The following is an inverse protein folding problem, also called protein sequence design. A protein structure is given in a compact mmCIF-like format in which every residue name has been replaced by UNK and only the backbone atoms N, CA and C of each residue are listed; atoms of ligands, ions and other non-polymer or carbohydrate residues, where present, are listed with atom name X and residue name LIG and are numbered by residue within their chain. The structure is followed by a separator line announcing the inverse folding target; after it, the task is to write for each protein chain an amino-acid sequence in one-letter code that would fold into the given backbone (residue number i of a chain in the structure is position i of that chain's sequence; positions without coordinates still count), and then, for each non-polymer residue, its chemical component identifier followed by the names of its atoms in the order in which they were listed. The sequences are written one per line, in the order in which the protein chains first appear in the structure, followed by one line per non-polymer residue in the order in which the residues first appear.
data_IF_930081062943
#
_entry.id   IF_930081062943
#
_cell.length_a   1.000
_cell.length_b   1.000
_cell.length_c   1.000
_cell.angle_alpha   90.00
_cell.angle_beta   90.00
_cell.angle_gamma   90.00
#
_symmetry.space_group_name_H-M   'P 1'
#
loop_
_entity.id
_entity.type
_entity.pdbx_description
1 polymer ?
#
# COMPACT_ATOMS: atom_id res chain seq x y z
N UNK A 1 48.26 30.72 4.32
CA UNK A 1 48.33 31.29 5.70
C UNK A 1 47.36 30.86 6.19
N UNK A 2 47.63 29.47 6.89
CA UNK A 2 47.57 28.97 8.03
C UNK A 2 46.45 29.50 9.03
N UNK A 3 45.57 28.93 9.77
CA UNK A 3 45.67 27.37 10.05
C UNK A 3 45.16 27.38 11.54
N UNK A 4 44.58 26.42 12.27
CA UNK A 4 43.85 26.13 13.21
C UNK A 4 42.24 26.33 13.84
N UNK A 5 41.71 24.75 13.25
CA UNK A 5 41.69 23.63 14.58
C UNK A 5 41.28 23.83 15.48
N UNK A 6 40.22 23.94 16.59
CA UNK A 6 39.72 23.72 17.75
C UNK A 6 38.49 22.72 17.32
N UNK A 7 38.20 21.49 18.08
CA UNK A 7 38.88 20.27 18.57
C UNK A 7 37.70 19.26 19.40
N UNK A 8 37.96 18.19 18.82
CA UNK A 8 36.99 16.75 19.24
C UNK A 8 36.81 16.77 20.71
N UNK A 9 35.63 16.32 21.38
CA UNK A 9 35.41 16.12 22.46
C UNK A 9 34.78 14.96 22.58
N UNK A 10 35.62 13.93 22.72
CA UNK A 10 35.43 12.41 23.37
C UNK A 10 34.61 12.42 24.58
N UNK A 11 33.56 11.70 25.38
CA UNK A 11 33.01 11.69 26.16
C UNK A 11 32.36 9.99 26.55
N UNK A 12 33.94 8.97 26.43
CA UNK A 12 33.60 7.76 26.69
C UNK A 12 33.39 7.26 27.61
N UNK A 13 31.76 6.63 28.07
CA UNK A 13 31.51 6.51 29.40
C UNK A 13 31.71 4.74 29.18
N UNK A 14 32.15 4.06 30.08
CA UNK A 14 32.61 2.66 30.13
C UNK A 14 31.39 2.04 31.34
N UNK A 15 30.30 1.77 30.76
CA UNK A 15 29.45 0.73 32.06
C UNK A 15 30.29 -0.59 31.52
N UNK A 16 30.95 -0.86 32.77
CA UNK A 16 31.49 -2.12 33.51
C UNK A 16 30.40 -3.02 32.96
N UNK A 17 30.49 -4.34 32.53
CA UNK A 17 29.46 -5.32 32.74
C UNK A 17 29.96 -5.85 33.90
N UNK A 18 29.41 -6.35 34.78
CA UNK A 18 29.93 -7.41 36.17
C UNK A 18 29.05 -8.52 35.50
N UNK A 19 29.49 -9.83 34.91
CA UNK A 19 29.75 -10.64 34.25
C UNK A 19 29.34 -11.55 35.71
N UNK A 20 28.16 -11.81 36.20
CA UNK A 20 28.28 -13.10 37.80
C UNK A 20 27.94 -14.41 36.76
N UNK A 21 28.63 -15.37 37.24
CA UNK A 21 29.01 -16.54 36.69
C UNK A 21 28.07 -17.09 37.21
N UNK A 22 26.95 -17.71 36.36
CA UNK A 22 26.14 -19.21 36.98
C UNK A 22 26.65 -20.26 36.38
N UNK A 23 27.09 -21.03 36.69
CA UNK A 23 27.69 -22.34 36.58
C UNK A 23 26.46 -23.36 35.75
N UNK A 24 26.68 -23.89 34.56
CA UNK A 24 25.66 -25.34 34.02
C UNK A 24 25.95 -26.19 35.33
N UNK A 25 24.54 -26.81 34.57
CA UNK A 25 23.60 -28.17 34.79
C UNK A 25 22.37 -28.27 34.60
N UNK A 26 21.60 -28.34 33.72
CA UNK A 26 21.21 -29.84 33.33
C UNK A 26 20.49 -30.15 31.84
N UNK A 27 20.78 -31.21 31.34
CA UNK A 27 20.47 -31.96 30.45
C UNK A 27 18.88 -31.01 30.03
N UNK A 28 18.59 -31.22 28.80
CA UNK A 28 17.41 -31.87 28.24
C UNK A 28 16.61 -31.04 26.60
N UNK A 29 16.54 -31.82 26.02
CA UNK A 29 15.28 -31.39 24.20
C UNK A 29 16.13 -30.36 23.42
N UNK A 30 17.00 -30.50 22.62
CA UNK A 30 16.69 -30.10 21.12
C UNK A 30 15.29 -29.96 21.28
N UNK A 31 14.60 -28.99 21.22
CA UNK A 31 13.22 -28.47 21.08
C UNK A 31 13.23 -28.44 19.00
N UNK A 32 13.34 -29.13 18.44
CA UNK A 32 13.17 -29.00 16.77
C UNK A 32 12.00 -27.97 16.89
N UNK A 33 12.35 -26.80 16.85
CA UNK A 33 11.00 -25.53 16.27
C UNK A 33 11.00 -26.43 14.73
N UNK A 34 9.85 -26.91 14.46
CA UNK A 34 9.03 -27.30 13.30
C UNK A 34 8.61 -25.55 13.25
N UNK A 35 9.23 -24.92 12.26
CA UNK A 35 8.45 -24.22 11.29
C UNK A 35 7.60 -24.92 10.51
N UNK A 36 6.06 -24.51 11.10
CA UNK A 36 4.94 -24.53 10.71
C UNK A 36 4.97 -23.41 9.58
N UNK A 37 4.99 -23.64 8.36
CA UNK A 37 5.28 -22.67 7.27
C UNK A 37 3.30 -22.58 7.01
N UNK A 38 2.65 -21.63 7.94
CA UNK A 38 1.26 -21.65 7.38
C UNK A 38 1.15 -21.27 6.18
N UNK A 39 0.47 -22.50 5.59
CA UNK A 39 0.00 -22.21 4.50
C UNK A 39 -0.87 -20.76 4.71
N UNK A 40 -0.66 -19.55 3.60
CA UNK A 40 -1.68 -18.41 3.44
C UNK A 40 -2.82 -19.28 3.09
N UNK A 41 -4.25 -18.85 3.73
CA UNK A 41 -5.67 -19.27 2.87
C UNK A 41 -5.62 -18.88 1.57
N UNK A 42 -5.68 -19.68 1.07
CA UNK A 42 -5.52 -19.25 -0.94
C UNK A 42 -6.84 -18.11 -0.83
N UNK A 43 -6.74 -17.59 -1.52
CA UNK A 43 -7.17 -15.79 -1.86
C UNK A 43 -7.71 -16.17 -2.64
N UNK A 44 -9.19 -15.87 -2.92
CA UNK A 44 -9.44 -15.55 -4.61
C UNK A 44 -9.37 -14.33 -5.10
N UNK A 45 -9.36 -13.33 -6.27
CA UNK A 45 -9.40 -12.27 -6.49
C UNK A 45 -10.52 -11.98 -7.87
N UNK A 46 -11.33 -10.83 -7.06
CA UNK A 46 -12.32 -10.69 -8.21
C UNK A 46 -12.29 -10.35 -9.56
N UNK A 47 -12.92 -9.85 -10.38
CA UNK A 47 -12.59 -8.99 -11.63
C UNK A 47 -12.56 -7.80 -11.54
N UNK A 48 -11.81 -7.13 -11.62
CA UNK A 48 -11.32 -5.66 -11.81
C UNK A 48 -13.00 -5.08 -12.41
N UNK A 49 -13.71 -3.68 -11.29
CA UNK A 49 -14.78 -3.26 -11.77
C UNK A 49 -14.14 -1.75 -11.15
N UNK A 50 -14.80 -0.62 -11.78
CA UNK A 50 -14.79 0.88 -11.54
C UNK A 50 -15.85 1.33 -12.27
N UNK A 51 -16.42 2.16 -10.92
CA UNK A 51 -17.64 3.16 -11.29
C UNK A 51 -16.75 4.58 -11.75
N UNK A 52 -15.52 4.99 -11.67
CA UNK A 52 -14.98 6.15 -12.19
C UNK A 52 -14.87 7.00 -10.21
N UNK A 53 -15.06 8.37 -10.24
CA UNK A 53 -15.14 8.59 -9.56
C UNK A 53 -16.58 8.93 -8.08
N UNK A 54 -16.55 7.57 -7.56
CA UNK A 54 -17.70 7.58 -6.91
C UNK A 54 -18.04 8.70 -5.89
N UNK A 55 -19.65 8.86 -6.44
CA UNK A 55 -20.18 10.06 -5.30
C UNK A 55 -19.69 11.46 -5.88
N UNK A 56 -18.63 11.96 -6.88
CA UNK A 56 -18.04 13.00 -7.31
C UNK A 56 -17.81 13.27 -8.65
N UNK A 57 -17.96 14.60 -9.36
CA UNK A 57 -18.06 14.83 -11.11
C UNK A 57 -16.66 14.48 -10.85
N UNK A 58 -16.51 13.93 -12.43
CA UNK A 58 -14.76 13.34 -12.87
C UNK A 58 -14.72 14.28 -13.68
N UNK A 59 -14.76 15.48 -13.60
CA UNK A 59 -13.85 16.60 -14.31
C UNK A 59 -15.58 18.19 -14.26
N UNK A 60 -14.64 18.88 -14.80
CA UNK A 60 -15.12 20.68 -14.67
C UNK A 60 -16.60 19.84 -15.48
N UNK A 61 -16.95 21.52 -15.42
CA UNK A 61 -18.27 21.41 -16.28
C UNK A 61 -17.71 21.46 -18.07
N UNK A 62 -16.68 22.64 -18.14
CA UNK A 62 -15.81 22.51 -19.71
C UNK A 62 -15.60 21.04 -19.54
N UNK A 63 -14.61 20.55 -18.73
CA UNK A 63 -14.24 19.20 -19.43
C UNK A 63 -14.76 18.02 -18.16
N UNK A 64 -15.62 17.17 -18.26
CA UNK A 64 -16.70 16.54 -17.76
C UNK A 64 -15.46 14.87 -17.40
N UNK A 65 -14.73 14.79 -18.36
CA UNK A 65 -13.66 13.83 -17.27
C UNK A 65 -12.56 14.27 -17.04
N UNK A 66 -12.10 15.13 -16.77
CA UNK A 66 -10.46 15.93 -16.67
C UNK A 66 -10.07 15.09 -15.75
N UNK A 67 -10.63 14.67 -14.89
CA UNK A 67 -9.73 13.32 -13.75
C UNK A 67 -10.24 12.42 -13.74
N UNK A 68 -10.98 11.73 -14.20
CA UNK A 68 -11.47 10.30 -14.31
C UNK A 68 -10.59 9.54 -14.52
N UNK A 69 -9.28 9.43 -15.02
CA UNK A 69 -8.40 8.54 -14.93
C UNK A 69 -8.01 8.74 -13.61
N UNK A 70 -7.70 9.44 -12.76
CA UNK A 70 -7.14 9.74 -11.55
C UNK A 70 -7.60 8.93 -10.49
N UNK A 71 -9.25 8.66 -10.34
CA UNK A 71 -10.22 7.87 -10.24
C UNK A 71 -10.20 6.67 -10.28
N UNK A 72 -10.17 5.64 -11.89
CA UNK A 72 -9.74 4.37 -12.14
C UNK A 72 -8.71 3.97 -11.81
N UNK A 73 -7.54 4.80 -11.21
CA UNK A 73 -6.06 4.34 -10.89
C UNK A 73 -6.40 4.20 -9.68
N UNK A 74 -7.13 4.93 -8.68
CA UNK A 74 -6.91 5.24 -7.22
C UNK A 74 -7.75 3.38 -7.07
N UNK A 75 -8.83 3.27 -8.55
CA UNK A 75 -9.40 2.42 -7.81
C UNK A 75 -8.85 0.95 -7.91
N UNK A 76 -7.90 1.12 -8.62
CA UNK A 76 -6.83 -0.01 -9.02
C UNK A 76 -6.33 -0.24 -7.67
N UNK A 77 -5.53 0.68 -7.28
CA UNK A 77 -4.71 0.35 -6.03
C UNK A 77 -5.92 -0.58 -4.73
N UNK A 78 -7.06 0.30 -4.56
CA UNK A 78 -8.52 -0.16 -3.95
C UNK A 78 -8.36 -1.67 -4.45
N UNK A 79 -8.36 -2.16 -5.74
CA UNK A 79 -8.69 -3.27 -5.88
C UNK A 79 -7.64 -4.24 -5.31
N UNK A 80 -6.29 -4.08 -5.30
CA UNK A 80 -5.55 -4.86 -5.28
C UNK A 80 -5.23 -5.09 -3.50
N UNK A 81 -5.38 -4.01 -3.15
CA UNK A 81 -5.19 -3.92 -1.75
C UNK A 81 -3.58 -3.68 -0.92
N UNK A 82 -2.91 -3.86 -0.14
CA UNK A 82 -1.34 -3.91 0.36
C UNK A 82 -1.49 -3.56 1.39
N UNK A 83 0.05 -3.30 1.89
CA UNK A 83 -0.04 -2.61 3.33
C UNK A 83 -0.70 -1.39 3.35
N UNK A 84 -1.15 -1.16 4.83
CA UNK A 84 -1.85 0.19 4.90
C UNK A 84 -0.94 1.38 4.56
N UNK A 85 -0.13 1.66 4.33
CA UNK A 85 0.76 2.19 4.00
C UNK A 85 0.86 2.99 2.08
N UNK A 86 1.20 1.85 1.77
CA UNK A 86 0.24 2.12 0.69
C UNK A 86 -1.30 2.10 0.34
N UNK A 87 -1.91 1.87 0.98
CA UNK A 87 -3.25 3.17 0.74
C UNK A 87 -3.12 4.14 1.33
N UNK A 88 -2.79 4.92 2.35
CA UNK A 88 -2.11 6.28 2.12
C UNK A 88 -1.10 6.43 1.09
N UNK A 89 -0.39 5.91 0.17
CA UNK A 89 -0.06 6.45 -0.60
C UNK A 89 -0.75 6.80 -2.28
N UNK A 90 -2.14 5.53 -2.23
CA UNK A 90 -2.95 5.47 -3.12
C UNK A 90 -3.59 6.90 -2.93
N UNK A 91 -4.15 7.34 -1.50
CA UNK A 91 -4.94 8.22 -1.58
C UNK A 91 -3.94 9.51 -1.75
N UNK A 92 -2.73 9.63 -1.74
CA UNK A 92 -1.95 10.63 -1.42
C UNK A 92 -1.55 10.54 -3.49
N UNK A 93 -1.71 9.52 -4.31
CA UNK A 93 -1.46 9.59 -5.09
C UNK A 93 -2.89 10.16 -6.11
N UNK A 94 -3.58 10.07 -5.80
CA UNK A 94 -5.26 10.61 -6.03
C UNK A 94 -5.19 11.94 -6.26
N UNK A 95 -4.39 12.53 -4.80
CA UNK A 95 -4.39 13.56 -4.99
C UNK A 95 -3.52 14.66 -5.75
N UNK A 96 -2.55 13.91 -5.84
CA UNK A 96 -1.45 14.68 -6.73
C UNK A 96 -1.42 14.58 -8.28
N UNK A 97 -2.59 13.59 -8.61
CA UNK A 97 -2.92 13.16 -9.78
C UNK A 97 -4.17 14.03 -10.72
N UNK A 98 -4.94 15.16 -9.43
CA UNK A 98 -5.67 15.79 -9.87
C UNK A 98 -5.09 16.84 -9.50
N UNK A 99 -3.97 17.22 -8.89
CA UNK A 99 -3.58 18.17 -8.66
C UNK A 99 -2.71 19.03 -10.15
N UNK A 100 -2.33 17.74 -10.48
CA UNK A 100 -1.43 17.72 -12.39
C UNK A 100 -2.53 18.32 -13.57
N UNK A 101 -4.34 18.36 -13.29
CA UNK A 101 -4.84 18.34 -14.03
C UNK A 101 -4.64 19.70 -13.72
N UNK A 102 -4.96 20.79 -12.66
CA UNK A 102 -4.58 22.26 -12.63
C UNK A 102 -5.66 22.66 -11.65
N UNK A 103 -6.43 21.00 -11.11
CA UNK A 103 -7.63 21.74 -10.04
C UNK A 103 -7.22 21.02 -8.57
N UNK A 104 -6.34 21.85 -8.05
CA UNK A 104 -5.97 22.30 -6.40
C UNK A 104 -7.23 21.74 -5.68
N UNK A 105 -7.90 22.30 -5.89
CA UNK A 105 -9.31 22.53 -4.85
C UNK A 105 -9.57 21.11 -5.14
N UNK A 106 -10.12 20.97 -6.36
CA UNK A 106 -10.97 19.83 -6.37
C UNK A 106 -10.16 18.26 -5.71
N UNK A 107 -8.57 18.64 -5.70
CA UNK A 107 -7.85 17.81 -5.15
C UNK A 107 -7.92 17.16 -3.93
N UNK A 108 -7.80 18.27 -2.84
CA UNK A 108 -7.85 18.68 -1.47
C UNK A 108 -9.14 17.94 -1.45
N UNK A 109 -10.42 18.34 -1.76
CA UNK A 109 -11.67 17.98 -1.76
C UNK A 109 -11.58 15.95 -1.50
N UNK A 110 -11.24 15.74 -2.26
CA UNK A 110 -11.26 14.32 -3.01
C UNK A 110 -10.00 13.54 -1.82
N UNK A 111 -9.14 14.33 -1.64
CA UNK A 111 -8.15 13.65 -0.41
C UNK A 111 -8.94 13.52 1.13
N UNK A 112 -9.39 14.51 0.94
CA UNK A 112 -9.94 14.91 2.56
C UNK A 112 -11.32 13.76 2.73
N UNK A 113 -12.20 13.99 1.09
CA UNK A 113 -13.05 13.00 1.59
C UNK A 113 -12.87 11.62 1.27
N UNK A 114 -11.81 10.96 0.91
CA UNK A 114 -11.54 9.53 0.70
C UNK A 114 -11.13 9.26 2.23
N UNK A 115 -10.10 9.80 2.91
CA UNK A 115 -9.67 10.22 4.31
C UNK A 115 -10.43 10.01 5.49
N UNK A 116 -11.98 10.66 5.39
CA UNK A 116 -12.96 10.42 5.99
C UNK A 116 -13.62 9.51 5.29
N UNK A 117 -13.89 9.16 4.43
CA UNK A 117 -14.45 8.00 3.99
C UNK A 117 -13.52 6.34 4.93
N UNK A 118 -12.61 6.37 4.74
CA UNK A 118 -12.00 5.13 5.78
C UNK A 118 -12.44 5.39 6.99
N UNK A 119 -12.49 6.41 8.11
CA UNK A 119 -12.64 5.92 9.36
C UNK A 119 -14.12 5.63 9.34
N UNK A 120 -15.32 6.33 8.59
CA UNK A 120 -16.70 6.23 8.73
C UNK A 120 -16.83 4.42 9.18
N UNK A 121 -17.94 4.54 9.93
CA UNK A 121 -17.89 2.80 9.87
C UNK A 121 -18.96 2.56 8.99
N UNK A 122 -19.07 3.15 8.00
CA UNK A 122 -20.32 3.23 6.78
C UNK A 122 -19.28 3.35 5.61
N UNK A 123 -19.21 1.81 5.12
CA UNK A 123 -18.36 1.77 3.72
C UNK A 123 -19.06 1.59 2.54
N UNK A 124 -18.97 2.92 1.76
CA UNK A 124 -19.60 2.98 0.56
C UNK A 124 -19.42 1.46 -0.75
N UNK A 125 -20.40 1.38 -1.03
CA UNK A 125 -20.26 -0.32 -2.00
C UNK A 125 -18.85 -0.71 -2.44
N UNK A 126 -18.47 -1.10 -1.76
CA UNK A 126 -16.95 -2.69 -2.40
C UNK A 126 -15.98 -1.32 -2.54
N UNK A 127 -16.02 0.16 -1.56
CA UNK A 127 -14.79 0.76 -1.75
C UNK A 127 -14.33 1.01 -0.13
N UNK A 128 -13.79 -0.36 -0.33
CA UNK A 128 -12.86 -1.18 0.73
C UNK A 128 -11.26 -1.19 0.42
N UNK A 129 -10.40 -0.78 1.06
CA UNK A 129 -9.15 -1.46 0.65
C UNK A 129 -9.25 -2.78 0.15
N UNK A 130 -8.54 -3.05 -0.93
CA UNK A 130 -8.36 -4.57 -1.00
C UNK A 130 -9.72 -4.84 -1.51
N UNK A 131 -10.75 -4.60 -1.71
CA UNK A 131 -12.09 -5.07 -2.13
C UNK A 131 -11.78 -5.89 -3.53
N UNK A 132 -11.03 -6.49 -3.96
CA UNK A 132 -11.16 -7.53 -5.11
C UNK A 132 -10.73 -9.05 -4.43
N UNK A 133 -10.17 -8.83 -3.02
CA UNK A 133 -9.92 -10.35 -2.84
C UNK A 133 -11.21 -10.70 -1.70
N UNK A 134 -11.04 -12.20 -1.77
CA UNK A 134 -12.31 -12.95 -0.92
C UNK A 134 -11.27 -13.86 -0.18
N UNK A 135 -11.86 -14.18 0.84
CA UNK A 135 -12.91 -13.89 1.40
C UNK A 135 -11.64 -12.74 2.31
N UNK A 136 -12.99 -11.71 2.78
CA UNK A 136 -12.40 -10.18 3.09
C UNK A 136 -11.52 -10.06 4.47
N UNK A 137 -11.04 -9.38 4.58
CA UNK A 137 -10.08 -9.24 5.87
C UNK A 137 -8.64 -9.16 5.60
N UNK A 138 -7.95 -9.58 4.75
CA UNK A 138 -7.15 -10.30 4.44
C UNK A 138 -6.26 -8.56 3.30
N UNK A 139 -6.70 -7.91 3.51
CA UNK A 139 -6.42 -6.80 2.10
C UNK A 139 -5.13 -5.90 2.62
N UNK A 140 -4.54 -6.18 3.99
CA UNK A 140 -3.52 -5.17 4.83
C UNK A 140 -2.29 -6.22 4.19
N UNK A 141 -2.11 -7.37 3.93
CA UNK A 141 -0.93 -7.92 3.51
C UNK A 141 -0.39 -7.72 2.29
N UNK A 142 1.28 -7.37 1.98
CA UNK A 142 1.83 -7.39 0.65
C UNK A 142 1.55 -8.84 -0.06
N UNK A 143 1.35 -8.31 -1.15
CA UNK A 143 1.22 -9.49 -2.28
C UNK A 143 2.61 -10.48 -2.47
N UNK A 144 2.38 -11.65 -2.45
CA UNK A 144 3.27 -12.89 -2.76
C UNK A 144 2.98 -12.56 -4.22
N UNK A 145 4.64 -12.93 -4.77
CA UNK A 145 4.88 -13.06 -6.14
C UNK A 145 3.38 -13.89 -6.60
N UNK A 146 2.98 -15.00 -6.07
CA UNK A 146 2.02 -16.01 -7.05
C UNK A 146 0.21 -14.86 -7.13
N UNK A 147 0.61 -13.76 -5.91
CA UNK A 147 -0.62 -13.44 -5.82
C UNK A 147 -0.71 -11.84 -7.11
N UNK A 148 0.47 -11.79 -7.40
CA UNK A 148 1.32 -10.53 -8.05
C UNK A 148 0.58 -11.52 -9.54
N UNK A 149 0.92 -12.77 -10.18
CA UNK A 149 0.19 -13.45 -10.80
C UNK A 149 -1.06 -13.91 -11.50
N UNK A 150 -1.74 -13.58 -10.14
CA UNK A 150 -2.92 -13.64 -10.05
C UNK A 150 -3.45 -12.29 -10.63
N UNK A 151 -3.45 -11.34 -9.99
CA UNK A 151 -3.22 -9.49 -10.38
C UNK A 151 -3.21 -9.24 -11.97
N UNK A 152 -2.26 -9.96 -12.16
CA UNK A 152 -1.68 -9.40 -13.81
C UNK A 152 -2.88 -10.01 -14.47
N UNK A 153 -3.28 -11.63 -14.45
CA UNK A 153 -3.62 -12.11 -15.38
C UNK A 153 -5.10 -11.79 -15.23
N UNK A 154 -6.00 -11.61 -13.85
CA UNK A 154 -6.76 -10.93 -13.79
C UNK A 154 -7.08 -9.52 -14.20
N UNK A 155 -6.65 -8.75 -14.16
CA UNK A 155 -6.00 -7.10 -14.68
C UNK A 155 -6.49 -7.30 -16.09
N UNK A 156 -5.55 -8.48 -16.85
CA UNK A 156 -5.04 -8.69 -18.11
C UNK A 156 -6.73 -8.95 -18.75
N UNK A 157 -7.53 -9.55 -18.38
CA UNK A 157 -8.73 -10.37 -18.80
C UNK A 157 -9.54 -8.75 -18.15
N UNK A 158 -9.31 -7.70 -17.64
CA UNK A 158 -10.61 -6.77 -17.65
C UNK A 158 -10.72 -6.31 -18.20
N UNK A 159 -11.68 -5.23 -18.22
CA UNK A 159 -12.49 -4.53 -19.21
C UNK A 159 -11.35 -2.69 -19.05
N UNK A 160 -10.75 -2.29 -18.11
CA UNK A 160 -9.75 -1.61 -18.16
C UNK A 160 -9.13 -1.30 -19.37
N UNK A 161 -8.56 -0.69 -19.56
CA UNK A 161 -7.98 -0.13 -21.12
C UNK A 161 -6.61 -0.35 -20.75
N UNK A 162 -5.89 -0.21 -22.16
CA UNK A 162 -4.41 -1.44 -22.10
C UNK A 162 -3.45 -0.23 -21.68
N UNK A 163 -3.75 0.77 -21.73
CA UNK A 163 -3.07 2.31 -21.25
C UNK A 163 -2.88 1.99 -19.21
N UNK A 164 -4.14 1.69 -19.02
CA UNK A 164 -4.49 1.95 -17.82
C UNK A 164 -3.79 0.79 -16.94
N UNK A 165 -3.88 -0.35 -17.69
CA UNK A 165 -3.48 -2.16 -17.20
C UNK A 165 -1.61 -1.54 -17.22
N UNK A 166 -1.25 -1.50 -18.27
CA UNK A 166 0.33 -1.59 -18.18
C UNK A 166 0.77 -0.47 -17.02
N UNK A 167 0.51 0.87 -16.94
CA UNK A 167 1.33 1.28 -16.54
C UNK A 167 1.09 1.02 -14.82
N UNK A 168 -0.31 0.94 -14.63
CA UNK A 168 -0.70 0.15 -12.99
C UNK A 168 0.21 -1.16 -12.79
N UNK A 169 0.55 -2.16 -13.79
CA UNK A 169 1.51 -2.80 -13.56
C UNK A 169 2.84 -2.85 -13.53
N UNK A 170 3.20 -2.07 -14.15
CA UNK A 170 4.68 -1.34 -14.09
C UNK A 170 4.83 -0.88 -12.45
N UNK A 171 3.69 -0.50 -12.15
CA UNK A 171 4.21 0.20 -10.64
C UNK A 171 3.70 -0.99 -9.48
N UNK A 172 3.53 -2.06 -9.99
CA UNK A 172 2.94 -2.88 -9.10
C UNK A 172 4.37 -3.66 -8.71
N UNK A 173 4.73 -4.57 -10.32
CA UNK A 173 6.49 -4.95 -10.33
C UNK A 173 7.21 -4.65 -9.26
N UNK A 174 7.55 -2.96 -9.08
CA UNK A 174 8.25 -2.10 -8.62
C UNK A 174 8.30 -2.52 -7.09
N UNK A 175 7.06 -3.32 -6.72
CA UNK A 175 6.50 -3.31 -5.13
C UNK A 175 7.03 -4.92 -4.57
N UNK A 176 7.19 -5.94 -5.64
CA UNK A 176 7.55 -7.22 -5.29
C UNK A 176 8.76 -8.02 -5.13
N UNK A 177 9.64 -6.40 -5.84
CA UNK A 177 11.47 -7.29 -5.82
C UNK A 177 11.82 -6.63 -4.63
#
# INVERSE_FOLDING_TARGET
MSLFNLQMNSFILPVLVLFSSVPCLSSSALALSTSQAGGSPSRTLSVFKTDGCTGYPEGTYIEPNLWRHCCIEHDLYYWTGGPLSAQDQADLKLKACVEATGEDVHAQIMYYAVILGHQSPYIIHDKRWGNGWKPEGSETQALSQSEFEVVESTLRSSAASEKVKNIFLDVLKTQIQ
#
